data_IF_334863693235
#
_entry.id   IF_334863693235
#
_cell.length_a   1.000
_cell.length_b   1.000
_cell.length_c   1.000
_cell.angle_alpha   90.00
_cell.angle_beta   90.00
_cell.angle_gamma   90.00
#
_symmetry.space_group_name_H-M   'P 1'
#
loop_
_entity.id
_entity.type
_entity.pdbx_description
1 polymer ?
#
# COMPACT_ATOMS: atom_id res chain seq x y z
N UNK A 1 -39.54 0.78 16.81
CA UNK A 1 -38.20 1.05 17.71
C UNK A 1 -37.36 -0.06 16.99
N UNK A 2 -36.49 0.52 16.37
CA UNK A 2 -35.24 0.06 15.47
C UNK A 2 -34.20 -0.60 16.26
N UNK A 3 -33.88 -1.20 16.65
CA UNK A 3 -32.16 -1.13 17.15
C UNK A 3 -31.28 -1.07 16.38
N UNK A 4 -30.39 -0.15 16.63
CA UNK A 4 -28.84 0.02 15.91
C UNK A 4 -28.04 -0.83 16.39
N UNK A 5 -28.20 -2.41 15.33
CA UNK A 5 -26.92 -2.98 15.61
C UNK A 5 -25.19 -1.89 15.74
N UNK A 6 -24.63 -2.22 16.83
CA UNK A 6 -23.26 -1.53 16.91
C UNK A 6 -22.15 -2.15 15.84
N UNK A 7 -21.69 -1.34 15.20
CA UNK A 7 -20.91 -1.89 14.43
C UNK A 7 -19.56 -2.89 15.86
N UNK A 8 -20.14 -4.02 15.48
CA UNK A 8 -18.93 -5.15 16.43
C UNK A 8 -17.12 -4.35 15.98
N UNK A 9 -16.89 -3.89 17.08
CA UNK A 9 -15.46 -3.67 17.02
C UNK A 9 -14.15 -5.05 16.07
N UNK A 10 -14.06 -5.00 15.45
CA UNK A 10 -12.97 -5.87 14.51
C UNK A 10 -11.67 -5.99 15.30
N UNK A 11 -11.48 -6.79 16.38
CA UNK A 11 -10.34 -7.03 16.99
C UNK A 11 -9.51 -8.81 16.58
N UNK A 12 -8.42 -8.25 15.93
CA UNK A 12 -7.83 -8.74 15.63
C UNK A 12 -7.18 -10.18 14.33
N UNK A 13 -8.26 -10.05 13.74
CA UNK A 13 -8.81 -11.05 12.87
C UNK A 13 -8.84 -10.79 10.86
N UNK A 14 -8.03 -9.96 11.11
CA UNK A 14 -9.03 -8.87 9.30
C UNK A 14 -7.39 -8.33 8.90
N UNK A 15 -6.02 -9.24 8.88
CA UNK A 15 -4.66 -8.89 8.34
C UNK A 15 -5.11 -9.58 6.82
N UNK A 16 -5.16 -9.00 6.09
CA UNK A 16 -5.70 -9.30 4.19
C UNK A 16 -4.22 -8.82 3.42
N UNK A 17 -4.33 -9.82 3.04
CA UNK A 17 -2.57 -9.60 2.28
C UNK A 17 -2.60 -9.46 1.12
N UNK A 18 -1.97 -8.65 0.25
CA UNK A 18 -1.87 -8.35 -1.12
C UNK A 18 -1.46 -9.56 -1.79
N UNK A 19 -2.02 -9.66 -3.17
CA UNK A 19 -1.71 -10.66 -4.31
C UNK A 19 -0.30 -10.77 -4.34
N UNK A 20 0.14 -11.68 -4.38
CA UNK A 20 1.52 -11.96 -4.76
C UNK A 20 2.29 -11.36 -5.79
N UNK A 21 1.17 -11.00 -7.34
CA UNK A 21 1.64 -10.98 -8.42
C UNK A 21 2.12 -9.40 -8.66
N UNK A 22 1.35 -8.55 -7.65
CA UNK A 22 1.22 -7.33 -7.64
C UNK A 22 2.91 -6.80 -6.63
N UNK A 23 3.12 -7.58 -5.31
CA UNK A 23 4.11 -7.64 -4.78
C UNK A 23 5.08 -7.54 -5.85
N UNK A 24 5.49 -8.74 -6.66
CA UNK A 24 6.52 -9.09 -7.24
C UNK A 24 6.85 -7.75 -8.49
N UNK A 25 5.67 -7.43 -8.95
CA UNK A 25 5.61 -6.40 -9.64
C UNK A 25 6.29 -5.11 -9.05
N UNK A 26 5.87 -4.77 -7.59
CA UNK A 26 6.66 -3.30 -7.39
C UNK A 26 7.73 -3.86 -6.74
N UNK A 27 8.35 -5.25 -6.19
CA UNK A 27 9.48 -5.58 -6.43
C UNK A 27 10.46 -5.21 -6.79
N UNK A 28 10.33 -5.47 -8.35
CA UNK A 28 10.82 -5.37 -9.84
C UNK A 28 10.99 -4.01 -9.75
N UNK A 29 9.79 -2.81 -10.04
CA UNK A 29 10.01 -1.75 -10.32
C UNK A 29 10.76 -1.31 -9.23
N UNK A 30 10.96 -1.42 -8.23
CA UNK A 30 12.08 -0.57 -6.71
C UNK A 30 13.22 -1.29 -6.70
N UNK A 31 13.24 -2.92 -7.52
CA UNK A 31 14.79 -3.37 -7.48
C UNK A 31 15.03 -4.13 -6.13
N UNK A 32 14.33 -3.95 -5.16
CA UNK A 32 13.93 -4.97 -4.09
C UNK A 32 13.33 -3.98 -3.02
N UNK A 33 12.82 -4.57 -1.54
CA UNK A 33 12.12 -3.70 -0.95
C UNK A 33 13.16 -3.54 0.45
N UNK A 34 13.48 -2.02 0.97
CA UNK A 34 13.99 -2.29 2.23
C UNK A 34 13.77 -2.07 3.26
N UNK A 35 12.21 -1.37 3.23
CA UNK A 35 10.85 -1.47 4.53
C UNK A 35 9.93 -1.81 4.11
N UNK A 36 9.33 -2.32 4.66
CA UNK A 36 7.63 -2.52 4.72
C UNK A 36 6.97 -1.87 6.01
N UNK A 37 6.48 -0.56 6.07
CA UNK A 37 6.10 -0.10 8.05
C UNK A 37 4.91 -0.35 8.32
N UNK A 38 3.92 -1.53 7.58
CA UNK A 38 2.58 -1.89 7.99
C UNK A 38 2.68 -3.48 7.68
N UNK A 39 3.60 -4.58 8.00
CA UNK A 39 3.80 -5.86 7.74
C UNK A 39 3.47 -6.74 8.98
N UNK A 40 3.22 -7.89 8.58
CA UNK A 40 3.32 -8.92 9.37
C UNK A 40 4.44 -10.09 8.77
N UNK A 41 5.41 -10.89 10.15
CA UNK A 41 6.03 -12.04 9.41
C UNK A 41 5.57 -13.11 7.95
N UNK A 42 4.04 -12.97 8.33
CA UNK A 42 2.99 -13.76 7.15
C UNK A 42 3.49 -13.15 6.18
N UNK A 43 3.02 -11.85 6.15
CA UNK A 43 2.73 -10.76 4.91
C UNK A 43 4.33 -10.66 4.11
N UNK A 44 5.22 -10.47 5.04
CA UNK A 44 6.93 -10.15 4.48
C UNK A 44 7.29 -11.63 3.94
N UNK A 45 6.34 -13.12 4.13
CA UNK A 45 7.11 -14.08 3.19
C UNK A 45 6.81 -14.40 1.54
N UNK A 46 5.94 -13.23 1.65
CA UNK A 46 5.67 -12.98 0.30
C UNK A 46 6.19 -11.90 -0.11
N UNK A 47 6.46 -10.67 0.45
CA UNK A 47 6.55 -8.92 -0.03
C UNK A 47 7.93 -8.95 0.09
N UNK A 48 8.94 -9.90 1.29
CA UNK A 48 10.35 -10.03 1.34
C UNK A 48 11.43 -8.53 1.45
N UNK A 49 10.47 -7.74 2.40
CA UNK A 49 11.20 -6.50 2.46
C UNK A 49 12.56 -6.51 3.32
N UNK A 50 13.64 -6.00 3.45
CA UNK A 50 14.96 -6.45 4.48
C UNK A 50 14.24 -6.08 5.90
N UNK A 51 13.25 -5.22 6.38
CA UNK A 51 12.67 -4.66 7.52
C UNK A 51 11.38 -4.94 7.18
N UNK A 52 10.57 -4.62 8.19
CA UNK A 52 9.58 -4.64 8.90
C UNK A 52 8.94 -4.29 10.10
N UNK A 53 7.92 -3.16 9.60
CA UNK A 53 7.13 -3.06 11.09
C UNK A 53 5.71 -3.80 11.42
N UNK A 54 5.89 -4.16 12.22
CA UNK A 54 4.41 -5.01 12.86
C UNK A 54 3.65 -3.91 13.56
N UNK A 55 1.95 -4.43 13.81
CA UNK A 55 1.29 -3.58 14.84
C UNK A 55 1.96 -3.08 16.67
N UNK A 56 2.66 -5.00 16.60
CA UNK A 56 3.89 -4.25 17.94
C UNK A 56 4.86 -3.28 17.90
N UNK A 57 5.23 -3.21 17.21
CA UNK A 57 6.22 -2.12 16.84
C UNK A 57 6.33 -0.82 16.58
N UNK A 58 4.72 -0.61 16.39
CA UNK A 58 3.96 1.06 15.63
C UNK A 58 5.18 1.61 14.70
N UNK A 59 4.52 1.00 13.29
CA UNK A 59 5.71 1.27 12.22
C UNK A 59 5.47 3.26 12.20
N UNK A 60 4.31 3.77 12.63
CA UNK A 60 4.15 5.12 12.78
C UNK A 60 5.64 6.13 13.36
N UNK A 61 5.82 5.08 14.67
CA UNK A 61 6.98 5.55 15.41
C UNK A 61 8.06 5.30 15.10
N UNK A 62 8.59 4.35 14.23
CA UNK A 62 10.04 4.31 13.75
C UNK A 62 10.00 4.47 12.50
N UNK A 63 11.74 4.56 12.36
CA UNK A 63 12.56 4.97 11.28
C UNK A 63 12.29 4.72 9.84
N UNK A 64 11.52 5.45 8.90
CA UNK A 64 11.79 4.60 7.66
C UNK A 64 12.64 5.46 6.51
N UNK A 65 13.49 4.81 5.97
CA UNK A 65 14.26 4.92 4.46
C UNK A 65 14.42 3.42 3.39
N UNK A 66 15.11 4.75 2.62
CA UNK A 66 15.13 3.75 1.14
C UNK A 66 14.04 2.93 0.48
N UNK A 67 13.71 2.24 -0.07
CA UNK A 67 12.57 1.80 -1.10
C UNK A 67 11.73 1.07 -0.02
N UNK A 68 10.63 1.51 -0.47
CA UNK A 68 9.37 1.36 0.58
C UNK A 68 8.33 0.88 -0.14
N UNK A 69 7.85 -0.59 -0.05
CA UNK A 69 5.93 -0.97 0.15
C UNK A 69 5.40 -0.98 1.03
N UNK A 70 4.36 -0.49 0.71
CA UNK A 70 3.18 -0.28 1.59
C UNK A 70 1.78 -0.47 1.18
N UNK A 71 1.27 -1.14 2.09
CA UNK A 71 -0.16 -1.94 1.96
C UNK A 71 -1.02 -1.05 3.62
N UNK A 72 -1.06 0.08 4.10
CA UNK A 72 -1.27 0.66 4.92
C UNK A 72 -3.06 -0.08 5.69
N UNK A 73 -2.99 -0.12 6.83
CA UNK A 73 -4.15 0.05 7.75
C UNK A 73 -5.47 0.69 6.77
N UNK A 74 -6.65 0.01 6.02
CA UNK A 74 -7.22 1.13 5.67
C UNK A 74 -8.46 1.48 6.51
N UNK A 75 -8.93 1.60 7.91
CA UNK A 75 -9.08 2.00 8.68
C UNK A 75 -8.76 3.59 8.60
N UNK A 76 -9.73 4.43 9.45
CA UNK A 76 -9.25 5.82 9.81
C UNK A 76 -9.23 5.55 11.41
N UNK A 77 -8.33 6.63 11.87
CA UNK A 77 -7.50 7.44 10.97
C UNK A 77 -5.82 7.03 10.61
N UNK A 78 -5.42 5.77 10.69
CA UNK A 78 -4.57 5.01 10.38
C UNK A 78 -4.25 5.32 8.96
N UNK A 79 -4.86 4.63 7.72
CA UNK A 79 -4.39 5.29 6.78
C UNK A 79 -4.10 6.58 6.09
N UNK A 80 -4.56 7.52 6.83
CA UNK A 80 -3.85 8.73 6.63
C UNK A 80 -2.95 9.38 7.50
N UNK A 81 -2.46 8.68 8.48
CA UNK A 81 -1.31 8.82 9.27
C UNK A 81 -0.45 8.18 8.43
N UNK A 82 -0.34 7.14 8.24
CA UNK A 82 0.89 5.90 7.02
C UNK A 82 0.86 6.84 5.58
N UNK A 83 -0.33 7.19 5.04
CA UNK A 83 -0.13 7.59 3.65
C UNK A 83 1.00 9.44 3.71
N UNK A 84 0.23 10.44 4.64
CA UNK A 84 1.23 11.57 5.31
C UNK A 84 2.30 11.04 5.64
N UNK A 85 2.65 9.72 6.21
CA UNK A 85 3.91 9.70 6.47
C UNK A 85 5.08 9.49 5.34
N UNK A 86 4.72 8.35 4.86
CA UNK A 86 5.12 8.83 3.27
C UNK A 86 5.16 9.59 2.09
N UNK A 87 4.45 10.18 2.46
CA UNK A 87 4.57 11.97 1.59
C UNK A 87 6.00 12.36 2.42
N UNK A 88 5.38 12.44 3.88
CA UNK A 88 6.64 13.76 4.39
C UNK A 88 7.89 12.88 4.31
N UNK A 89 8.29 11.55 4.17
CA UNK A 89 9.69 11.17 4.09
C UNK A 89 10.10 10.71 2.76
N UNK A 90 9.34 10.92 1.78
CA UNK A 90 9.92 10.93 0.43
C UNK A 90 9.69 12.35 0.21
N UNK A 91 9.33 13.39 0.77
CA UNK A 91 9.68 14.78 0.45
C UNK A 91 11.25 15.46 1.26
N UNK A 92 11.33 14.36 1.75
CA UNK A 92 12.55 15.02 2.83
C UNK A 92 13.62 14.17 2.57
N UNK A 93 13.55 13.31 1.53
CA UNK A 93 14.34 12.49 1.01
C UNK A 93 15.21 10.93 1.66
N UNK A 94 14.14 10.64 2.32
CA UNK A 94 14.45 9.42 3.69
C UNK A 94 14.19 8.28 2.50
N UNK A 95 13.14 8.13 2.41
CA UNK A 95 12.36 7.50 1.68
C UNK A 95 12.80 7.75 -0.21
N UNK A 96 13.53 6.66 -0.98
CA UNK A 96 14.14 7.08 -1.94
C UNK A 96 13.09 6.58 -3.15
N UNK A 97 11.97 5.60 -3.51
CA UNK A 97 11.06 5.20 -4.03
C UNK A 97 10.12 4.35 -3.01
N UNK A 98 8.77 4.75 -3.43
CA UNK A 98 7.70 3.86 -3.08
C UNK A 98 6.96 3.42 -3.81
N UNK A 99 6.32 1.92 -3.80
CA UNK A 99 5.01 1.43 -3.93
C UNK A 99 4.35 1.76 -3.06
N UNK A 100 2.99 2.18 -3.14
CA UNK A 100 1.87 2.15 -2.54
C UNK A 100 0.58 1.54 -2.79
N UNK A 101 -0.55 0.31 -2.16
CA UNK A 101 -1.38 -0.04 -2.12
C UNK A 101 -2.35 0.70 -2.07
N UNK A 102 -3.43 1.11 -2.08
CA UNK A 102 -4.40 2.14 -1.46
C UNK A 102 -5.75 2.02 -1.98
N UNK A 103 -6.88 2.25 -1.59
CA UNK A 103 -8.36 2.50 -2.05
C UNK A 103 -8.36 3.50 -2.85
N UNK A 104 -8.72 3.61 -4.08
CA UNK A 104 -8.93 4.90 -5.17
C UNK A 104 -10.05 6.06 -4.79
N UNK A 105 -9.71 6.91 -3.50
CA UNK A 105 -10.18 7.69 -2.31
C UNK A 105 -9.21 8.79 -3.32
N UNK A 106 -9.89 9.31 -4.12
CA UNK A 106 -9.08 10.39 -4.90
C UNK A 106 -9.49 11.63 -4.31
N UNK A 107 -10.59 11.83 -3.81
CA UNK A 107 -11.18 12.90 -3.14
C UNK A 107 -10.82 13.02 -1.49
N UNK A 108 -10.11 12.20 -1.17
CA UNK A 108 -8.88 12.32 0.32
C UNK A 108 -8.24 13.14 0.15
N UNK A 109 -7.42 13.81 1.45
CA UNK A 109 -6.43 14.71 1.87
C UNK A 109 -5.48 13.80 1.65
N UNK A 110 -5.31 12.67 2.35
CA UNK A 110 -4.33 11.92 1.67
C UNK A 110 -3.85 10.79 0.93
N UNK A 111 -4.93 11.00 -0.02
CA UNK A 111 -4.98 10.54 -1.39
C UNK A 111 -4.38 11.70 -2.37
N UNK A 112 -4.75 12.96 -1.88
CA UNK A 112 -4.16 14.08 -3.11
C UNK A 112 -2.73 14.21 -2.48
N UNK A 113 -2.66 14.04 -1.02
CA UNK A 113 -0.90 14.24 -1.07
C UNK A 113 0.20 13.52 -1.29
N UNK A 114 -0.19 11.75 -1.41
CA UNK A 114 0.72 10.60 -1.92
C UNK A 114 0.12 10.69 -3.46
N UNK A 115 -0.85 11.19 -4.03
CA UNK A 115 -0.97 11.28 -5.25
C UNK A 115 0.07 12.55 -6.12
N UNK A 116 -0.18 13.47 -5.09
CA UNK A 116 0.64 14.85 -5.78
C UNK A 116 2.40 14.88 -5.67
N UNK A 117 2.82 13.84 -5.32
CA UNK A 117 4.09 13.25 -5.59
C UNK A 117 4.54 11.75 -6.39
N UNK A 118 3.48 11.65 -6.59
CA UNK A 118 3.25 10.31 -7.71
C UNK A 118 4.08 10.39 -8.76
N UNK A 119 4.87 9.92 -9.14
CA UNK A 119 5.49 9.69 -10.65
C UNK A 119 4.98 9.03 -11.65
N UNK A 120 4.07 8.27 -11.14
CA UNK A 120 3.25 6.85 -11.65
C UNK A 120 1.67 6.39 -11.01
N UNK A 121 0.45 6.19 -11.42
CA UNK A 121 -0.44 5.36 -10.93
C UNK A 121 -0.98 4.88 -11.45
N UNK A 122 -1.01 3.39 -11.07
CA UNK A 122 -1.99 2.23 -11.87
C UNK A 122 -3.22 2.06 -10.97
N UNK A 123 -4.12 1.45 -12.07
CA UNK A 123 -5.38 1.66 -11.52
C UNK A 123 -6.17 0.30 -12.32
N UNK A 124 -5.63 -1.15 -10.77
CA UNK A 124 -6.03 -2.65 -11.83
C UNK A 124 -7.50 -2.18 -12.27
N UNK A 125 -7.22 -3.12 -13.01
CA UNK A 125 -8.93 -3.66 -13.86
C UNK A 125 -9.81 -4.50 -12.89
N UNK A 126 -10.74 -4.05 -12.26
CA UNK A 126 -11.72 -5.15 -11.47
C UNK A 126 -10.55 -4.91 -9.78
N UNK A 127 -11.11 -5.28 -9.15
CA UNK A 127 -11.17 -5.56 -7.63
C UNK A 127 -9.67 -6.80 -7.25
N UNK A 128 -8.74 -6.42 -6.55
CA UNK A 128 -7.56 -7.28 -6.56
C UNK A 128 -8.44 -7.96 -5.52
N UNK A 129 -7.83 -9.06 -5.49
CA UNK A 129 -8.52 -10.25 -4.27
C UNK A 129 -6.81 -10.65 -3.14
N UNK A 130 -7.57 -9.99 -2.26
CA UNK A 130 -6.59 -10.26 -0.99
C UNK A 130 -7.00 -11.66 -0.46
N UNK A 131 -5.92 -11.91 0.13
CA UNK A 131 -5.65 -13.49 0.59
C UNK A 131 -5.95 -13.28 1.83
N UNK A 132 -5.84 -14.80 2.56
CA UNK A 132 -5.38 -14.34 4.31
C UNK A 132 -5.37 -16.44 4.07
N UNK A 133 -4.05 -17.02 4.94
CA UNK A 133 -3.96 -18.32 5.53
C UNK A 133 -5.28 -18.76 5.60
N UNK A 134 -5.80 -19.92 5.34
CA UNK A 134 -7.22 -20.93 5.34
C UNK A 134 -7.90 -19.96 5.33
N UNK A 135 -8.68 -18.59 4.95
CA UNK A 135 -9.96 -18.27 4.19
C UNK A 135 -9.78 -17.87 2.97
N UNK A 136 -11.31 -17.67 2.39
CA UNK A 136 -11.10 -17.29 1.09
C UNK A 136 -11.13 -16.59 0.72
N UNK A 137 -10.12 -15.87 -0.93
CA UNK A 137 -9.90 -14.63 -1.09
C UNK A 137 -11.05 -13.64 -1.17
N UNK A 138 -10.66 -12.57 -0.76
CA UNK A 138 -11.76 -11.59 -0.27
C UNK A 138 -11.43 -10.56 -1.39
N UNK A 139 -12.36 -9.70 -2.28
CA UNK A 139 -12.74 -8.67 -2.94
C UNK A 139 -13.21 -7.18 -2.01
N UNK A 140 -12.41 -6.17 -1.90
CA UNK A 140 -12.56 -5.01 -1.16
C UNK A 140 -13.90 -4.33 -1.87
N UNK A 141 -14.39 -3.97 -1.05
CA UNK A 141 -15.92 -2.87 -1.59
C UNK A 141 -15.50 -2.00 -2.36
N UNK A 142 -14.48 -1.42 -2.34
CA UNK A 142 -13.78 0.13 -3.29
C UNK A 142 -12.90 -0.52 -4.24
N UNK A 143 -12.66 0.00 -5.04
CA UNK A 143 -10.82 -0.59 -5.85
C UNK A 143 -10.36 0.34 -5.24
N UNK A 144 -8.71 -0.28 -5.92
CA UNK A 144 -7.37 0.18 -5.31
C UNK A 144 -6.85 0.77 -6.62
N UNK A 145 -5.96 1.43 -6.21
CA UNK A 145 -4.82 2.11 -7.08
C UNK A 145 -3.14 2.02 -6.49
N UNK A 146 -2.35 1.25 -7.10
CA UNK A 146 -1.04 1.46 -6.60
C UNK A 146 -0.39 2.72 -7.04
N UNK A 147 0.06 3.53 -6.34
CA UNK A 147 1.16 4.56 -6.49
C UNK A 147 2.65 4.60 -6.51
N UNK A 148 2.89 5.21 -7.39
CA UNK A 148 4.61 4.85 -7.46
C UNK A 148 5.30 6.32 -7.35
N UNK A 149 6.01 6.43 -6.23
CA UNK A 149 6.90 7.53 -5.58
C UNK A 149 8.53 6.71 -6.04
N UNK A 150 8.76 7.55 -7.27
CA UNK A 150 10.36 7.62 -7.83
C UNK A 150 10.57 7.70 -8.97
N UNK A 151 12.07 7.61 -9.08
CA UNK A 151 12.40 8.22 -10.44
C UNK A 151 12.03 7.43 -11.78
N UNK A 152 11.76 6.71 -11.78
CA UNK A 152 11.23 5.80 -12.86
C UNK A 152 9.67 5.28 -13.39
N UNK A 153 8.99 6.04 -13.87
CA UNK A 153 8.08 6.00 -14.13
C UNK A 153 7.83 4.79 -14.93
N UNK A 154 9.18 5.14 -16.29
CA UNK A 154 8.83 3.68 -17.44
C UNK A 154 9.07 2.06 -16.88
N UNK A 155 9.75 1.91 -15.58
CA UNK A 155 9.64 0.85 -15.39
C UNK A 155 8.35 0.48 -14.57
N UNK A 156 7.83 1.33 -13.51
CA UNK A 156 6.95 1.40 -13.07
C UNK A 156 5.50 0.76 -14.29
N UNK A 157 5.63 1.55 -14.82
CA UNK A 157 4.83 1.50 -16.39
C UNK A 157 4.83 -0.01 -17.09
N UNK A 158 6.30 -0.38 -17.13
CA UNK A 158 6.49 -2.15 -17.69
C UNK A 158 5.67 -2.86 -16.98
N UNK A 159 6.03 -2.93 -15.71
CA UNK A 159 5.76 -3.92 -14.52
C UNK A 159 3.90 -4.11 -14.32
N UNK A 160 3.76 -2.50 -14.68
CA UNK A 160 2.31 -2.30 -14.11
C UNK A 160 1.13 -2.41 -14.96
N UNK A 161 1.51 -2.22 -16.33
CA UNK A 161 0.55 -2.24 -17.54
C UNK A 161 -0.49 -3.41 -18.05
N UNK A 162 -0.12 -4.33 -17.22
CA UNK A 162 -1.01 -5.99 -17.24
C UNK A 162 -1.74 -5.85 -16.07
N UNK A 163 -1.88 -5.21 -14.95
CA UNK A 163 -3.00 -5.22 -14.19
C UNK A 163 -3.89 -4.28 -14.41
N UNK A 164 -3.74 -3.26 -15.28
CA UNK A 164 -4.74 -1.78 -15.32
C UNK A 164 -4.09 -0.81 -16.44
N UNK A 165 -4.80 0.60 -16.28
CA UNK A 165 -4.36 1.83 -16.66
C UNK A 165 -3.42 2.13 -15.92
N UNK A 166 -2.71 2.53 -16.52
CA UNK A 166 -1.16 2.99 -16.07
C UNK A 166 -0.72 4.75 -16.40
N UNK A 167 -1.20 5.74 -15.55
CA UNK A 167 -0.79 6.91 -15.86
C UNK A 167 0.28 7.24 -15.30
N UNK A 168 0.98 8.38 -16.19
CA UNK A 168 2.29 8.43 -15.52
C UNK A 168 2.89 9.96 -15.82
N UNK A 169 2.86 10.82 -14.77
CA UNK A 169 3.48 12.50 -14.57
C UNK A 169 4.60 12.78 -15.63
N UNK A 170 4.71 14.05 -16.54
CA UNK A 170 5.52 14.28 -17.83
C UNK A 170 6.59 15.44 -16.33
#
# INVERSE_FOLDING_TARGET
>A
MREKTSAASETGDNEWYTPPDIVLAARAVLGGIDLDPASSPEANAVIGASRIWTAADDGLARPWAGKVWMNPPYAQPACDRFCARLAREYAEGAVTAACVLVNNATETTWFQEVGGQAAAVCFPRGRLRFWQPGKESAAPLQGQAVLYLGPDPVAFRAEFVKFGIVVTRR
#
